data_IF_246099709821
#
_entry.id   IF_246099709821
#
_cell.length_a   1.000
_cell.length_b   1.000
_cell.length_c   1.000
_cell.angle_alpha   90.00
_cell.angle_beta   90.00
_cell.angle_gamma   90.00
#
_symmetry.space_group_name_H-M   'P 1'
#
loop_
_entity.id
_entity.type
_entity.pdbx_description
1 polymer ?
#
# COMPACT_ATOMS: atom_id res chain seq x y z
N UNK A 1 -16.62 18.24 -53.00
CA UNK A 1 -16.52 18.01 -51.59
C UNK A 1 -16.87 16.76 -51.21
N UNK A 2 -16.42 15.80 -50.96
CA UNK A 2 -16.85 14.57 -50.65
C UNK A 2 -17.51 14.92 -49.28
N UNK A 3 -18.85 14.34 -48.43
CA UNK A 3 -19.33 14.61 -47.67
C UNK A 3 -18.76 13.58 -46.65
N UNK A 4 -17.57 13.96 -45.36
CA UNK A 4 -17.58 12.76 -44.31
C UNK A 4 -18.36 12.42 -43.48
N UNK A 5 -18.60 11.56 -44.03
CA UNK A 5 -19.42 10.38 -42.66
C UNK A 5 -19.18 9.66 -42.06
N UNK A 6 -20.35 9.34 -40.84
CA UNK A 6 -20.11 8.98 -39.65
C UNK A 6 -19.14 7.20 -39.79
N UNK A 7 -19.54 6.40 -41.23
CA UNK A 7 -18.73 5.38 -41.88
C UNK A 7 -17.56 5.54 -42.74
N UNK A 8 -16.81 6.85 -42.55
CA UNK A 8 -15.73 6.93 -42.95
C UNK A 8 -14.68 6.09 -42.69
N UNK A 9 -13.55 5.68 -42.86
CA UNK A 9 -13.17 4.45 -42.46
C UNK A 9 -12.09 5.71 -41.70
N UNK A 10 -11.75 6.65 -42.07
CA UNK A 10 -10.69 7.38 -41.85
C UNK A 10 -11.20 8.19 -39.96
N UNK A 11 -13.07 8.33 -40.12
CA UNK A 11 -13.25 8.92 -38.64
C UNK A 11 -13.35 7.30 -37.99
N UNK A 12 -13.20 6.35 -38.43
CA UNK A 12 -13.56 4.65 -37.68
C UNK A 12 -12.00 4.72 -36.93
N UNK A 13 -11.30 4.84 -38.27
CA UNK A 13 -9.41 4.68 -37.30
C UNK A 13 -9.38 5.52 -36.55
N UNK A 14 -9.80 7.26 -36.72
CA UNK A 14 -9.03 7.54 -35.52
C UNK A 14 -10.20 7.88 -34.05
N UNK A 15 -11.35 6.99 -34.20
CA UNK A 15 -12.40 6.84 -33.10
C UNK A 15 -11.61 5.50 -32.12
N UNK A 16 -10.96 4.41 -33.11
CA UNK A 16 -10.80 3.53 -32.67
C UNK A 16 -9.64 3.83 -31.97
N UNK A 17 -8.32 4.32 -32.39
CA UNK A 17 -7.56 5.15 -31.72
C UNK A 17 -7.69 6.08 -30.52
N UNK A 18 -8.52 6.58 -30.73
CA UNK A 18 -9.61 6.94 -29.52
C UNK A 18 -9.51 6.19 -28.10
N UNK A 19 -10.50 5.07 -28.77
CA UNK A 19 -11.11 4.38 -27.72
C UNK A 19 -9.37 3.53 -27.14
N UNK A 20 -8.52 3.03 -28.00
CA UNK A 20 -7.29 2.00 -27.66
C UNK A 20 -6.28 3.21 -26.39
N UNK A 21 -6.23 4.92 -26.81
CA UNK A 21 -5.81 5.36 -26.04
C UNK A 21 -6.66 5.41 -24.82
N UNK A 22 -7.56 5.88 -24.96
CA UNK A 22 -8.18 5.84 -23.73
C UNK A 22 -8.40 4.44 -22.95
N UNK A 23 -8.18 3.63 -23.61
CA UNK A 23 -7.85 2.11 -22.99
C UNK A 23 -6.86 1.80 -22.17
N UNK A 24 -5.78 2.49 -22.67
CA UNK A 24 -4.56 2.89 -22.08
C UNK A 24 -4.08 3.67 -20.76
N UNK A 25 -5.35 4.62 -20.85
CA UNK A 25 -5.07 5.78 -19.59
C UNK A 25 -5.57 5.15 -18.14
N UNK A 26 -4.88 5.21 -17.16
CA UNK A 26 -5.82 4.54 -16.26
C UNK A 26 -6.68 5.53 -16.11
N UNK A 27 -7.66 5.31 -15.80
CA UNK A 27 -8.96 5.90 -15.37
C UNK A 27 -8.79 5.90 -13.64
N UNK A 28 -8.20 7.47 -13.70
CA UNK A 28 -8.52 7.74 -12.09
C UNK A 28 -9.53 8.77 -11.35
N UNK A 29 -9.92 8.05 -10.65
CA UNK A 29 -11.55 8.37 -10.21
C UNK A 29 -11.17 9.53 -9.11
N UNK A 30 -12.02 10.70 -9.08
CA UNK A 30 -11.62 11.45 -8.06
C UNK A 30 -12.12 10.93 -6.37
N UNK A 31 -10.76 11.43 -5.64
CA UNK A 31 -10.90 11.48 -4.04
C UNK A 31 -12.23 11.04 -3.80
N UNK A 32 -13.09 12.23 -3.96
CA UNK A 32 -14.47 11.96 -3.21
C UNK A 32 -15.56 10.94 -3.96
N UNK A 33 -15.32 10.09 -5.20
CA UNK A 33 -16.47 9.03 -5.38
C UNK A 33 -15.76 8.02 -4.55
N UNK A 34 -13.87 7.76 -4.11
CA UNK A 34 -13.91 6.74 -3.36
C UNK A 34 -14.42 6.97 -2.27
N UNK A 35 -14.75 8.03 -1.63
CA UNK A 35 -15.14 8.41 -0.29
C UNK A 35 -16.67 8.15 -0.17
N UNK A 36 -17.53 8.12 -1.14
CA UNK A 36 -18.91 8.16 -0.99
C UNK A 36 -19.20 6.77 -1.54
N UNK A 37 -18.12 6.26 -1.98
CA UNK A 37 -18.31 4.67 -2.66
C UNK A 37 -18.50 3.84 -0.85
N UNK A 38 -17.36 4.33 0.07
CA UNK A 38 -17.11 3.82 1.62
C UNK A 38 -17.49 4.00 2.07
N UNK A 39 -19.02 5.59 1.87
CA UNK A 39 -19.68 5.70 2.42
C UNK A 39 -21.40 4.83 2.56
N UNK A 40 -21.15 4.61 1.00
CA UNK A 40 -23.15 3.61 0.88
C UNK A 40 -22.31 2.56 1.14
N UNK A 41 -20.75 1.81 1.21
CA UNK A 41 -20.52 0.76 1.93
C UNK A 41 -20.88 -0.07 3.04
N UNK A 42 -20.54 1.10 3.59
CA UNK A 42 -20.98 1.45 5.62
C UNK A 42 -21.89 1.58 5.63
N UNK A 43 -23.16 2.14 4.91
CA UNK A 43 -24.44 2.10 5.40
C UNK A 43 -25.29 0.61 5.02
N UNK A 44 -24.77 0.19 3.89
CA UNK A 44 -25.35 -1.15 3.34
C UNK A 44 -24.68 -2.37 4.34
N UNK A 45 -23.16 -2.24 5.03
CA UNK A 45 -23.33 -3.00 5.87
C UNK A 45 -24.13 -2.58 7.38
N UNK A 46 -23.99 -1.46 7.93
CA UNK A 46 -24.68 -1.36 8.97
C UNK A 46 -26.18 -1.91 9.19
N UNK A 47 -26.76 -1.66 7.77
CA UNK A 47 -28.65 -1.71 7.75
C UNK A 47 -29.07 -3.84 7.75
N UNK A 48 -27.27 -4.24 7.36
CA UNK A 48 -27.47 -5.92 7.40
C UNK A 48 -26.56 -6.62 7.84
N UNK A 49 -25.89 -5.69 9.24
CA UNK A 49 -24.94 -6.63 10.30
C UNK A 49 -26.23 -7.30 11.29
N UNK A 50 -27.48 -7.03 11.26
CA UNK A 50 -28.17 -8.20 12.42
C UNK A 50 -28.62 -9.30 11.79
N UNK A 51 -28.40 -9.26 10.44
CA UNK A 51 -28.34 -10.59 9.81
C UNK A 51 -27.55 -11.52 9.32
N UNK A 52 -26.17 -10.32 9.23
CA UNK A 52 -25.16 -11.42 9.40
C UNK A 52 -24.51 -11.68 10.64
N UNK A 53 -24.66 -11.61 11.90
CA UNK A 53 -24.85 -11.68 13.26
C UNK A 53 -25.51 -11.24 14.13
N UNK A 54 -26.29 -12.72 14.36
CA UNK A 54 -27.45 -12.56 15.51
C UNK A 54 -27.20 -12.37 17.19
N UNK A 55 -27.26 -11.06 17.38
CA UNK A 55 -27.07 -10.06 18.64
C UNK A 55 -26.02 -9.45 18.12
N UNK A 56 -25.11 -8.99 17.28
CA UNK A 56 -23.91 -7.98 17.24
C UNK A 56 -24.79 -6.40 17.54
N UNK A 57 -24.11 -5.85 17.90
CA UNK A 57 -24.72 -4.11 17.98
C UNK A 57 -24.89 -3.33 16.90
N UNK A 58 -25.72 -2.54 16.85
CA UNK A 58 -26.41 -1.93 15.80
C UNK A 58 -25.66 -1.16 14.79
N UNK A 59 -24.18 -0.70 14.83
CA UNK A 59 -23.26 -0.49 14.71
C UNK A 59 -21.60 -1.36 14.71
N UNK A 60 -21.64 -1.65 13.34
CA UNK A 60 -19.92 -3.01 13.17
C UNK A 60 -19.47 -1.75 13.08
N UNK A 61 -18.05 -2.77 13.24
CA UNK A 61 -16.67 -2.24 12.74
C UNK A 61 -16.43 -2.03 11.59
N UNK A 62 -15.39 -1.60 11.30
CA UNK A 62 -15.19 -1.80 8.99
C UNK A 62 -13.87 -1.77 9.17
N UNK A 63 -13.03 -2.04 8.44
CA UNK A 63 -11.75 -2.17 8.08
C UNK A 63 -11.24 -2.35 6.57
N UNK A 64 -10.85 -1.20 5.88
CA UNK A 64 -10.22 -1.12 4.97
C UNK A 64 -9.09 -1.55 4.85
N UNK A 65 -8.54 -1.92 3.55
CA UNK A 65 -7.08 -2.17 2.95
C UNK A 65 -7.03 -1.06 2.20
N UNK A 66 -5.28 -1.11 1.96
CA UNK A 66 -4.64 0.05 1.26
C UNK A 66 -5.38 1.27 0.88
N UNK A 67 -5.86 1.76 1.67
CA UNK A 67 -6.61 3.33 1.61
C UNK A 67 -6.37 3.86 2.93
N UNK A 68 -6.51 5.39 2.66
CA UNK A 68 -6.01 6.12 1.67
C UNK A 68 -4.75 5.68 1.20
N UNK A 69 -4.79 6.78 0.10
CA UNK A 69 -3.28 6.19 -0.89
C UNK A 69 -2.75 7.68 -0.86
N UNK A 70 -3.46 8.48 -0.70
CA UNK A 70 -2.93 10.35 -0.88
C UNK A 70 -3.78 11.10 0.23
N UNK A 71 -3.15 12.62 0.15
CA UNK A 71 -3.60 13.40 1.37
C UNK A 71 -4.96 13.73 0.93
N UNK A 72 -5.49 13.53 -0.60
CA UNK A 72 -6.72 14.72 -0.92
C UNK A 72 -7.78 12.94 -0.35
N UNK A 73 -7.26 11.87 -0.51
CA UNK A 73 -8.10 10.65 -0.26
C UNK A 73 -8.77 10.98 1.53
N UNK A 74 -7.48 11.13 2.23
CA UNK A 74 -7.35 11.66 3.22
C UNK A 74 -8.15 12.62 3.75
N UNK A 75 -8.43 13.14 3.29
CA UNK A 75 -9.11 15.15 3.43
C UNK A 75 -10.38 14.63 3.11
N UNK A 76 -10.56 14.20 1.72
CA UNK A 76 -12.20 13.30 1.32
C UNK A 76 -12.85 12.67 2.22
N UNK A 77 -12.39 11.84 3.25
CA UNK A 77 -12.98 11.03 4.61
C UNK A 77 -13.22 12.27 5.89
N UNK A 78 -12.20 12.92 5.51
CA UNK A 78 -12.62 14.29 6.41
C UNK A 78 -13.58 14.89 6.55
N UNK A 79 -13.67 15.57 5.41
CA UNK A 79 -15.16 15.89 4.49
C UNK A 79 -16.27 15.15 5.49
N UNK A 80 -16.39 13.89 5.21
CA UNK A 80 -17.50 12.96 5.42
C UNK A 80 -17.45 12.48 6.42
N UNK A 81 -16.54 12.97 7.24
CA UNK A 81 -16.56 12.34 8.95
C UNK A 81 -16.66 10.64 8.38
N UNK A 82 -15.64 10.34 8.01
CA UNK A 82 -15.79 9.05 7.89
C UNK A 82 -14.11 8.15 8.18
N UNK A 83 -13.47 9.16 9.07
CA UNK A 83 -11.85 8.72 9.48
C UNK A 83 -11.75 7.64 10.35
N UNK A 84 -11.08 7.02 10.04
CA UNK A 84 -11.22 5.11 11.27
C UNK A 84 -10.39 5.70 12.46
N UNK A 85 -10.50 4.92 13.95
CA UNK A 85 -10.00 5.34 14.72
C UNK A 85 -8.66 5.17 14.53
N UNK A 86 -8.48 4.02 14.00
CA UNK A 86 -6.70 3.47 13.91
C UNK A 86 -6.67 3.11 12.75
N UNK A 87 -5.27 3.33 12.56
CA UNK A 87 -4.81 3.35 11.09
C UNK A 87 -3.17 2.24 11.83
N UNK A 88 -3.22 1.81 10.95
CA UNK A 88 -1.91 0.60 10.60
C UNK A 88 -1.47 0.51 9.90
N UNK A 89 0.06 1.06 10.04
CA UNK A 89 0.93 0.80 8.83
C UNK A 89 2.09 -0.64 9.44
N UNK A 90 2.28 -1.32 8.14
CA UNK A 90 2.79 -2.34 8.72
C UNK A 90 4.25 -1.71 7.52
N UNK A 91 5.37 -1.50 8.36
CA UNK A 91 6.64 -1.35 7.40
C UNK A 91 7.66 -2.01 7.92
N UNK A 92 8.89 -2.01 6.76
CA UNK A 92 9.91 -3.27 6.59
C UNK A 92 11.11 -2.14 6.92
N UNK A 93 11.63 -2.32 8.05
CA UNK A 93 12.78 -1.05 7.99
C UNK A 93 13.82 -1.89 8.11
N UNK A 94 13.80 -3.28 9.17
CA UNK A 94 15.05 -4.01 9.51
C UNK A 94 15.58 -3.97 7.82
N UNK A 95 17.11 -4.45 8.34
CA UNK A 95 18.03 -4.76 6.46
C UNK A 95 17.92 -3.62 5.83
N UNK A 96 17.53 -2.60 5.21
CA UNK A 96 17.34 -2.01 4.75
C UNK A 96 15.92 -2.64 3.68
N UNK A 97 14.98 -3.34 4.36
CA UNK A 97 13.66 -3.88 3.69
C UNK A 97 13.95 -5.31 3.19
N UNK A 98 15.21 -5.65 3.39
CA UNK A 98 15.59 -7.00 2.60
C UNK A 98 14.64 -8.34 2.80
N UNK A 99 13.76 -8.09 4.28
CA UNK A 99 12.54 -9.07 4.06
C UNK A 99 11.47 -9.31 3.42
N UNK A 100 10.67 -8.10 3.18
CA UNK A 100 9.79 -7.27 1.97
C UNK A 100 10.19 -8.08 0.63
N UNK A 101 11.61 -7.03 0.51
CA UNK A 101 12.31 -7.70 -1.09
C UNK A 101 12.63 -9.16 -1.45
N UNK A 102 13.22 -9.68 -0.34
CA UNK A 102 13.03 -11.26 -0.33
C UNK A 102 11.27 -11.98 -0.80
N UNK A 103 10.76 -11.92 0.03
CA UNK A 103 9.50 -12.28 0.04
C UNK A 103 8.88 -11.43 -1.49
N UNK A 104 8.73 -10.74 -2.23
CA UNK A 104 8.24 -10.53 -2.92
C UNK A 104 9.21 -11.17 -4.22
N UNK A 105 10.09 -10.51 -4.54
CA UNK A 105 11.11 -11.89 -5.25
C UNK A 105 10.99 -13.39 -5.53
N UNK A 106 10.47 -13.84 -4.03
CA UNK A 106 10.46 -15.59 -3.96
C UNK A 106 8.65 -15.68 -4.78
N UNK A 107 7.92 -14.62 -4.70
CA UNK A 107 6.36 -14.61 -4.95
C UNK A 107 6.73 -14.48 -6.64
N UNK A 108 7.29 -13.83 -7.27
CA UNK A 108 7.17 -13.32 -8.34
C UNK A 108 8.65 -14.14 -9.81
N UNK A 109 8.99 -15.32 -8.72
CA UNK A 109 10.13 -15.58 -9.14
C UNK A 109 10.42 -16.10 -10.66
N UNK A 110 9.77 -16.91 -10.79
CA UNK A 110 9.25 -17.48 -12.28
C UNK A 110 9.30 -15.98 -13.61
N UNK A 111 8.47 -14.91 -12.89
CA UNK A 111 8.21 -13.72 -13.78
C UNK A 111 9.69 -13.35 -13.39
N UNK A 112 9.98 -12.87 -12.91
CA UNK A 112 11.73 -12.14 -12.37
C UNK A 112 12.77 -13.00 -13.12
N UNK A 113 12.77 -14.17 -13.37
CA UNK A 113 13.59 -15.39 -13.94
C UNK A 113 13.54 -15.50 -15.36
N UNK A 114 12.08 -15.27 -15.56
CA UNK A 114 11.87 -15.43 -17.19
C UNK A 114 12.72 -13.92 -17.79
N UNK A 115 12.24 -12.82 -17.16
CA UNK A 115 12.76 -11.25 -17.69
C UNK A 115 14.53 -11.41 -17.56
N UNK A 116 14.95 -12.21 -16.88
CA UNK A 116 16.48 -12.22 -16.13
C UNK A 116 16.93 -12.38 -17.69
N UNK A 117 16.15 -14.27 -17.94
CA UNK A 117 16.55 -15.15 -18.84
C UNK A 117 16.36 -14.59 -20.30
N UNK A 118 15.52 -13.52 -20.48
CA UNK A 118 14.97 -12.86 -21.83
C UNK A 118 16.35 -11.99 -22.32
N UNK A 119 16.55 -11.39 -21.15
CA UNK A 119 17.64 -10.39 -21.14
C UNK A 119 18.69 -10.54 -21.56
N UNK A 120 18.75 -11.82 -21.01
CA UNK A 120 20.53 -12.38 -21.13
C UNK A 120 20.36 -13.17 -22.46
N UNK A 121 19.65 -13.66 -22.95
CA UNK A 121 19.68 -14.09 -24.27
C UNK A 121 19.31 -13.55 -25.40
N UNK A 122 18.72 -11.56 -24.99
CA UNK A 122 18.89 -10.90 -25.77
C UNK A 122 20.48 -10.06 -26.24
N UNK A 123 20.82 -10.03 -25.32
CA UNK A 123 22.70 -9.61 -25.01
C UNK A 123 23.38 -10.12 -24.99
N UNK A 124 23.33 -12.18 -25.28
CA UNK A 124 24.15 -12.86 -26.06
C UNK A 124 23.81 -12.74 -27.44
N UNK A 125 22.93 -12.52 -28.18
CA UNK A 125 22.32 -12.50 -29.37
C UNK A 125 22.86 -11.07 -29.81
N UNK A 126 23.12 -9.66 -29.27
CA UNK A 126 23.25 -8.94 -30.05
C UNK A 126 25.28 -8.90 -29.89
N UNK A 127 25.69 -10.10 -28.72
CA UNK A 127 27.03 -9.88 -28.93
C UNK A 127 27.51 -10.69 -30.01
N UNK A 128 26.87 -11.60 -30.39
CA UNK A 128 26.96 -12.43 -31.38
C UNK A 128 26.61 -11.60 -32.75
N UNK A 129 25.96 -10.65 -32.98
CA UNK A 129 26.02 -9.62 -34.47
C UNK A 129 26.44 -9.13 -34.21
N UNK A 130 27.61 -8.52 -33.42
CA UNK A 130 28.20 -7.22 -33.09
C UNK A 130 29.91 -8.03 -33.25
N UNK A 131 29.70 -9.76 -32.96
CA UNK A 131 31.37 -10.29 -33.52
C UNK A 131 30.79 -10.49 -34.97
N UNK A 132 30.32 -10.98 -35.36
CA UNK A 132 29.75 -11.02 -36.78
C UNK A 132 29.91 -9.68 -37.87
N UNK A 133 29.51 -8.88 -37.12
CA UNK A 133 30.15 -7.68 -37.56
C UNK A 133 31.42 -7.71 -37.77
N UNK A 134 32.11 -7.67 -36.80
CA UNK A 134 33.34 -7.67 -36.55
C UNK A 134 33.94 -8.06 -37.20
N UNK A 135 33.42 -9.41 -37.76
CA UNK A 135 34.52 -10.47 -38.06
C UNK A 135 34.27 -10.14 -39.51
N UNK A 136 32.73 -9.52 -40.16
CA UNK A 136 32.64 -9.50 -41.45
C UNK A 136 33.35 -7.94 -41.70
N UNK A 137 33.55 -7.00 -40.87
CA UNK A 137 34.50 -6.02 -41.10
C UNK A 137 35.63 -6.13 -41.33
N UNK A 138 36.31 -7.27 -40.26
CA UNK A 138 37.81 -8.27 -40.50
C UNK A 138 38.21 -8.82 -41.94
N UNK A 139 36.66 -9.44 -42.21
CA UNK A 139 37.13 -10.22 -43.31
C UNK A 139 36.74 -9.59 -44.63
N UNK A 140 36.53 -8.51 -44.70
CA UNK A 140 36.75 -7.14 -45.74
C UNK A 140 37.95 -6.97 -45.97
N UNK A 141 38.29 -6.14 -44.56
CA UNK A 141 39.92 -6.11 -44.64
C UNK A 141 41.18 -7.48 -45.17
N UNK A 142 40.64 -8.68 -44.88
CA UNK A 142 41.48 -9.90 -45.19
C UNK A 142 40.92 -10.65 -46.07
N UNK A 143 40.84 -10.52 -47.47
CA UNK A 143 40.62 -11.08 -48.55
C UNK A 143 41.64 -11.59 -48.87
N UNK A 144 42.24 -12.08 -48.59
CA UNK A 144 43.50 -13.40 -48.99
C UNK A 144 43.48 -14.48 -47.77
N UNK A 145 43.15 -15.51 -48.60
CA UNK A 145 43.42 -17.11 -47.99
C UNK A 145 41.78 -17.61 -46.87
N UNK A 146 41.08 -18.37 -47.60
CA UNK A 146 40.72 -19.76 -47.03
C UNK A 146 39.85 -20.35 -46.05
N UNK A 147 39.15 -20.51 -45.76
CA UNK A 147 37.64 -21.30 -45.43
C UNK A 147 38.47 -21.90 -43.83
N UNK A 148 37.41 -22.10 -42.60
CA UNK A 148 36.61 -23.31 -42.15
C UNK A 148 35.98 -22.92 -41.45
N UNK A 149 34.52 -23.41 -41.27
CA UNK A 149 33.85 -24.45 -40.64
C UNK A 149 33.41 -23.90 -38.91
N UNK A 150 31.95 -23.05 -39.34
CA UNK A 150 31.37 -22.54 -37.76
C UNK A 150 30.56 -23.68 -37.45
N UNK A 151 30.71 -24.45 -36.24
CA UNK A 151 29.42 -25.54 -35.87
C UNK A 151 30.46 -25.69 -34.11
N UNK A 152 29.95 -24.85 -33.36
CA UNK A 152 29.38 -24.92 -31.82
C UNK A 152 29.53 -23.99 -30.82
N UNK A 153 28.05 -23.66 -30.56
CA UNK A 153 27.84 -23.63 -29.20
C UNK A 153 26.51 -23.55 -28.88
N UNK A 154 25.52 -24.13 -28.43
CA UNK A 154 24.25 -23.88 -28.05
C UNK A 154 24.86 -23.95 -26.71
N UNK A 155 25.41 -22.95 -25.84
CA UNK A 155 25.47 -22.80 -24.52
C UNK A 155 24.59 -22.58 -23.93
N UNK A 156 23.62 -23.19 -23.10
CA UNK A 156 22.33 -23.09 -22.43
C UNK A 156 22.95 -21.78 -21.70
N UNK A 157 22.65 -20.69 -21.87
CA UNK A 157 22.24 -19.28 -21.04
C UNK A 157 21.68 -19.80 -19.42
N UNK A 158 22.09 -20.53 -18.42
CA UNK A 158 21.87 -20.87 -16.93
C UNK A 158 21.51 -19.51 -16.26
N UNK A 159 20.93 -19.34 -15.61
CA UNK A 159 20.52 -18.20 -14.62
C UNK A 159 22.12 -18.50 -13.64
N UNK A 160 22.23 -17.56 -13.46
CA UNK A 160 23.53 -16.81 -12.26
C UNK A 160 23.31 -17.73 -11.06
N UNK A 161 24.45 -18.45 -10.50
CA UNK A 161 23.97 -18.95 -9.22
C UNK A 161 23.88 -17.83 -8.72
N UNK A 162 22.79 -17.60 -7.60
CA UNK A 162 22.66 -16.30 -6.48
C UNK A 162 22.53 -17.53 -4.73
N UNK A 163 22.89 -17.17 -3.91
CA UNK A 163 22.70 -17.41 -2.79
C UNK A 163 21.55 -17.53 -2.74
N UNK A 164 20.95 -18.85 -1.81
CA UNK A 164 19.70 -19.53 -1.48
C UNK A 164 18.98 -18.38 -0.30
N UNK A 165 19.66 -17.55 0.11
CA UNK A 165 18.97 -16.56 0.85
C UNK A 165 18.60 -14.89 0.62
N UNK A 166 19.49 -14.89 -0.82
CA UNK A 166 19.49 -13.55 -1.56
C UNK A 166 18.87 -13.78 -2.41
N UNK A 167 18.21 -12.26 -2.38
CA UNK A 167 18.08 -11.58 -3.69
C UNK A 167 18.73 -11.21 -4.96
N UNK A 168 18.77 -11.45 -6.33
CA UNK A 168 19.23 -10.89 -7.38
C UNK A 168 19.75 -9.87 -7.85
N UNK A 169 20.88 -9.12 -7.28
CA UNK A 169 21.13 -7.52 -7.80
C UNK A 169 21.14 -7.37 -9.18
N UNK A 170 20.08 -7.52 -9.90
CA UNK A 170 19.31 -6.95 -11.38
C UNK A 170 18.67 -5.79 -11.51
N UNK A 171 18.68 -5.34 -12.81
CA UNK A 171 17.99 -4.17 -12.83
C UNK A 171 16.17 -4.45 -13.18
N UNK A 172 15.83 -5.51 -13.24
CA UNK A 172 14.40 -6.18 -12.63
C UNK A 172 13.95 -6.01 -11.45
N UNK A 173 15.16 -5.88 -9.93
CA UNK A 173 15.03 -6.08 -8.72
C UNK A 173 14.93 -4.43 -8.42
N UNK A 174 15.56 -3.83 -9.14
CA UNK A 174 15.60 -2.19 -9.02
C UNK A 174 14.40 -1.89 -8.98
N UNK A 175 14.02 -2.57 -10.34
CA UNK A 175 11.97 -1.50 -10.04
C UNK A 175 11.47 -2.04 -9.26
N UNK A 176 11.74 -3.08 -8.50
CA UNK A 176 10.77 -3.50 -7.44
C UNK A 176 11.31 -2.59 -6.38
N UNK A 177 12.51 -2.33 -5.56
CA UNK A 177 12.62 -1.63 -4.96
C UNK A 177 12.49 -0.38 -5.03
N UNK A 178 12.17 0.21 -6.45
CA UNK A 178 11.56 1.72 -6.50
C UNK A 178 10.22 1.92 -6.09
N UNK A 179 10.15 0.61 -6.62
CA UNK A 179 7.84 0.46 -6.04
C UNK A 179 7.67 0.90 -4.51
N UNK A 180 8.84 0.40 -3.63
CA UNK A 180 8.71 0.80 -2.37
C UNK A 180 9.20 1.87 -1.89
N UNK A 181 10.04 2.65 -2.28
CA UNK A 181 10.75 3.46 -2.45
C UNK A 181 9.22 4.59 -2.02
N UNK A 182 8.92 4.88 -3.32
CA UNK A 182 7.92 5.38 -3.59
C UNK A 182 6.66 5.13 -2.81
N UNK A 183 6.35 3.85 -3.00
CA UNK A 183 5.32 4.15 -1.50
C UNK A 183 5.83 4.63 0.13
N UNK A 184 7.02 4.59 0.15
CA UNK A 184 7.28 5.07 1.48
C UNK A 184 7.49 6.41 1.46
N UNK A 185 7.64 7.00 0.33
CA UNK A 185 7.72 8.11 0.21
C UNK A 185 6.19 9.25 0.16
N UNK A 186 5.03 8.05 -0.71
CA UNK A 186 3.75 9.12 -0.26
C UNK A 186 3.27 8.70 1.42
N UNK A 187 3.56 7.53 1.59
CA UNK A 187 2.90 7.12 2.79
C UNK A 187 3.48 7.87 3.91
N UNK A 188 4.17 9.11 3.78
CA UNK A 188 5.30 9.29 4.73
C UNK A 188 4.14 11.08 4.64
N UNK A 189 3.95 11.26 3.49
CA UNK A 189 2.84 12.01 3.30
C UNK A 189 1.61 12.65 3.84
N UNK A 190 1.45 11.16 3.32
CA UNK A 190 0.01 10.97 4.57
C UNK A 190 -0.34 10.50 5.55
N UNK A 191 0.42 9.98 5.78
CA UNK A 191 1.31 9.93 7.64
C UNK A 191 1.49 11.23 8.44
N UNK A 192 1.83 12.19 8.01
CA UNK A 192 2.05 13.55 8.43
C UNK A 192 0.65 14.33 8.57
N UNK A 193 -0.37 13.91 7.55
CA UNK A 193 -1.65 14.42 7.58
C UNK A 193 -2.50 13.60 8.64
N UNK A 194 -2.49 12.36 8.54
CA UNK A 194 -2.48 11.74 10.08
C UNK A 194 -2.33 11.88 11.21
N UNK A 195 -1.15 12.15 11.24
CA UNK A 195 -0.66 12.61 12.66
C UNK A 195 -0.99 13.94 12.95
N UNK A 196 -1.83 15.11 12.47
CA UNK A 196 -2.20 16.32 12.33
C UNK A 196 -3.88 16.15 13.08
N UNK A 197 -4.36 15.06 13.01
CA UNK A 197 -5.52 14.59 13.58
C UNK A 197 -5.45 14.16 14.84
N UNK A 198 -5.99 14.91 16.03
CA UNK A 198 -5.74 13.92 17.79
C UNK A 198 -7.24 12.85 17.51
N UNK A 199 -7.89 12.62 16.42
CA UNK A 199 -8.66 11.76 17.03
C UNK A 199 -8.22 10.01 16.45
N UNK A 200 -7.16 10.40 15.57
CA UNK A 200 -6.69 9.02 14.91
C UNK A 200 -5.32 8.93 15.66
N UNK A 201 -5.51 7.06 15.79
CA UNK A 201 -4.13 6.33 16.18
C UNK A 201 -3.73 5.92 15.10
N UNK A 202 -2.13 6.06 14.92
CA UNK A 202 -1.55 5.90 13.37
C UNK A 202 -0.55 4.84 14.54
N UNK A 203 -0.78 3.62 14.36
CA UNK A 203 0.27 2.08 15.01
C UNK A 203 0.94 1.87 13.43
N UNK A 204 2.39 2.15 14.15
CA UNK A 204 3.38 1.73 12.68
C UNK A 204 3.99 -0.02 13.40
N UNK A 205 3.82 -0.72 12.73
CA UNK A 205 4.75 -1.92 13.26
C UNK A 205 5.62 -2.73 12.26
N UNK A 206 7.00 -3.15 12.92
CA UNK A 206 7.94 -3.46 11.65
C UNK A 206 7.42 -5.07 11.35
N UNK A 207 7.50 -5.57 10.39
CA UNK A 207 7.48 -6.79 9.98
C UNK A 207 8.13 -7.74 9.82
N UNK A 208 9.65 -7.27 10.15
CA UNK A 208 10.69 -8.46 9.73
C UNK A 208 10.77 -9.08 10.91
N UNK A 209 11.15 -10.36 11.09
CA UNK A 209 11.61 -11.38 11.88
C UNK A 209 10.16 -11.68 13.33
N UNK A 210 8.99 -11.17 13.17
CA UNK A 210 7.84 -11.21 13.73
C UNK A 210 6.66 -12.13 12.75
N UNK A 211 6.22 -12.85 13.29
CA UNK A 211 5.34 -13.75 13.31
C UNK A 211 3.94 -12.89 13.05
N UNK A 212 3.02 -13.30 12.15
CA UNK A 212 1.56 -12.65 11.97
C UNK A 212 0.50 -12.69 13.45
N UNK A 213 0.67 -13.83 14.61
CA UNK A 213 0.30 -13.54 15.34
C UNK A 213 0.70 -12.54 16.70
N UNK A 214 1.88 -11.90 16.55
CA UNK A 214 2.75 -11.29 17.39
C UNK A 214 2.72 -9.85 17.05
N UNK A 215 2.20 -9.58 15.68
CA UNK A 215 2.28 -8.13 15.07
C UNK A 215 0.49 -8.28 15.40
N UNK A 216 -0.49 -9.23 15.44
CA UNK A 216 -1.79 -9.24 15.84
C UNK A 216 -1.99 -8.83 17.45
N UNK A 217 -1.29 -9.49 17.87
CA UNK A 217 -1.45 -9.08 19.56
C UNK A 217 -0.80 -7.27 19.93
N UNK A 218 0.08 -7.57 19.29
CA UNK A 218 0.60 -5.92 19.33
C UNK A 218 -0.67 -4.60 19.10
N UNK A 219 -1.33 -5.16 17.89
CA UNK A 219 -2.38 -4.05 17.44
C UNK A 219 -3.50 -3.98 18.48
N UNK A 220 -3.76 -4.90 18.84
CA UNK A 220 -5.25 -5.16 19.49
C UNK A 220 -4.70 -4.66 21.33
N UNK A 221 -3.39 -5.01 21.57
CA UNK A 221 -3.13 -3.80 22.98
C UNK A 221 -2.78 -2.34 22.85
N UNK A 222 -2.82 -1.84 21.40
CA UNK A 222 -2.44 -0.27 20.81
C UNK A 222 -4.16 -0.06 20.94
N UNK A 223 -5.35 -0.74 20.41
CA UNK A 223 -6.30 -1.22 20.08
C UNK A 223 -7.17 -0.97 21.69
N UNK A 224 -6.58 -1.66 22.32
CA UNK A 224 -7.42 -1.33 23.73
C UNK A 224 -7.09 -0.22 24.58
N UNK A 225 -5.97 -0.02 24.28
CA UNK A 225 -5.16 1.22 25.14
C UNK A 225 -6.03 2.60 25.50
N UNK A 226 -6.46 3.03 24.27
CA UNK A 226 -7.57 3.99 24.43
C UNK A 226 -9.16 3.63 25.82
N UNK A 227 -9.20 2.39 25.71
CA UNK A 227 -10.65 1.87 25.85
C UNK A 227 -10.04 1.58 27.68
N UNK A 228 -9.02 1.66 27.96
CA UNK A 228 -8.83 1.16 29.48
C UNK A 228 -8.89 2.33 30.30
N UNK A 229 -9.86 2.34 31.17
CA UNK A 229 -10.46 3.77 32.28
C UNK A 229 -9.36 3.38 33.26
N UNK A 230 -8.48 4.62 33.68
CA UNK A 230 -7.94 4.87 34.44
C UNK A 230 -9.14 5.41 35.88
N UNK A 231 -9.45 4.76 37.14
CA UNK A 231 -10.52 5.90 37.83
C UNK A 231 -9.31 6.73 38.22
N UNK A 232 -10.21 7.46 38.14
CA UNK A 232 -9.81 8.48 38.62
C UNK A 232 -9.32 8.86 40.43
N UNK A 233 -8.27 8.86 40.71
CA UNK A 233 -7.47 9.30 42.06
C UNK A 233 -8.10 10.13 43.30
N UNK A 234 -9.05 9.85 43.59
CA UNK A 234 -9.66 11.31 44.49
C UNK A 234 -8.04 11.98 45.11
N UNK A 235 -8.39 13.01 44.12
CA UNK A 235 -7.33 14.29 44.80
C UNK A 235 -7.50 14.92 46.25
N UNK A 236 -7.32 15.55 47.06
CA UNK A 236 -7.30 16.21 48.42
C UNK A 236 -8.23 17.31 48.02
N UNK A 237 -8.08 18.17 46.85
CA UNK A 237 -9.21 18.60 46.20
C UNK A 237 -10.85 18.47 46.24
N UNK A 238 -10.96 17.08 45.84
CA UNK A 238 -12.06 16.33 45.95
C UNK A 238 -12.35 15.88 47.00
N UNK A 239 -11.75 15.66 48.15
CA UNK A 239 -12.25 15.65 49.34
C UNK A 239 -12.35 16.45 50.20
N UNK A 240 -11.91 17.85 50.12
CA UNK A 240 -12.17 18.97 50.40
C UNK A 240 -13.41 19.76 49.93
N UNK A 241 -13.94 19.16 48.42
CA UNK A 241 -15.43 19.96 47.84
C UNK A 241 -16.37 18.75 49.05
N UNK A 242 -16.25 17.31 48.62
CA UNK A 242 -17.35 16.49 49.47
C UNK A 242 -17.27 16.83 50.80
N UNK A 243 -16.86 17.61 51.48
CA UNK A 243 -16.62 17.99 53.10
C UNK A 243 -17.08 19.58 52.94
N UNK A 244 -17.22 20.29 52.31
CA UNK A 244 -17.68 21.47 52.16
C UNK A 244 -19.27 21.09 51.60
N UNK A 245 -19.59 20.19 50.52
CA UNK A 245 -21.01 20.00 50.07
C UNK A 245 -22.04 19.58 51.43
N UNK A 246 -21.05 18.46 52.12
CA UNK A 246 -21.63 17.98 53.34
C UNK A 246 -22.11 18.90 54.37
N UNK A 247 -20.98 19.64 54.62
CA UNK A 247 -21.18 21.18 55.41
C UNK A 247 -22.35 21.41 55.09
N UNK A 248 -23.02 21.92 54.05
CA UNK A 248 -23.54 22.77 53.34
C UNK A 248 -25.15 22.18 53.65
N UNK A 249 -25.00 20.67 53.10
CA UNK A 249 -26.26 20.06 53.45
C UNK A 249 -26.62 19.82 55.11
N UNK A 250 -26.00 19.85 55.73
CA UNK A 250 -26.00 19.68 57.16
C UNK A 250 -26.52 21.26 57.59
N UNK A 251 -26.17 22.15 57.11
CA UNK A 251 -26.65 23.69 57.57
C UNK A 251 -28.07 23.76 56.75
N UNK A 252 -28.49 23.34 55.59
CA UNK A 252 -29.90 22.97 55.05
C UNK A 252 -30.81 22.37 55.71
N UNK A 253 -30.52 21.59 56.22
CA UNK A 253 -30.90 20.43 56.71
C UNK A 253 -31.51 21.31 58.78
N UNK A 254 -30.63 21.67 59.49
CA UNK A 254 -31.03 22.50 60.53
C UNK A 254 -31.65 23.75 60.32
N UNK A 255 -31.60 24.55 59.19
CA UNK A 255 -31.80 25.79 59.03
C UNK A 255 -33.60 25.27 58.94
N UNK A 256 -33.76 24.04 57.95
CA UNK A 256 -35.46 23.62 57.77
C UNK A 256 -36.02 22.84 58.69
N UNK A 257 -35.30 22.54 59.91
CA UNK A 257 -35.74 22.29 60.97
C UNK A 257 -35.84 23.19 62.21
N UNK A 258 -35.49 24.47 62.25
CA UNK A 258 -35.57 25.66 62.73
C UNK A 258 -37.04 26.53 62.29
N UNK A 259 -37.24 26.30 60.87
CA UNK A 259 -38.28 26.97 60.36
C UNK A 259 -39.98 25.76 60.19
N UNK A 260 -39.87 24.71 61.02
CA UNK A 260 -40.83 23.95 61.44
C UNK A 260 -41.61 24.35 63.07
#
# INVERSE_FOLDING_TARGET
MPEITSDHPEVQAMAEEAVESASESEITLSPEIYAEVLERAIAELTKNNKDRFPGAPEKGGWVVDNYPLSVDHWTALSEKGLLPDTVVCLQNTEKNGAFLLHRLYLANKDEINAKILKRLREEALKEKEEEEEEREIQEILKLEEEEKSLEAAEEKVTLPEFPEDGFPDVPEMKVVKRKIDLFMHDWQTVESAISDSPLVQVAVLEIAEQSPENLLDQIVLAMEKPFKYHGWVLSAEDLDEEAEDLAAELEAEEENEAEE
#
